data_IF_618111904791
#
_entry.id   IF_618111904791
#
_cell.length_a   1.000
_cell.length_b   1.000
_cell.length_c   1.000
_cell.angle_alpha   90.00
_cell.angle_beta   90.00
_cell.angle_gamma   90.00
#
_symmetry.space_group_name_H-M   'P 1'
#
loop_
_entity.id
_entity.type
_entity.pdbx_description
1 polymer ?
#
# COMPACT_ATOMS: atom_id res chain seq x y z
N UNK A 1 -2.88 23.13 -5.36
CA UNK A 1 -3.57 21.80 -5.51
C UNK A 1 -3.50 22.03 -3.85
N UNK A 2 -4.62 21.42 -3.53
CA UNK A 2 -5.15 20.73 -1.94
C UNK A 2 -4.00 19.95 -1.23
N UNK A 3 -4.04 20.15 -0.11
CA UNK A 3 -2.30 19.47 0.53
C UNK A 3 -3.15 18.25 1.11
N UNK A 4 -4.19 17.64 0.98
CA UNK A 4 -5.54 17.43 1.74
C UNK A 4 -5.47 15.84 1.47
N UNK A 5 -5.30 15.07 2.07
CA UNK A 5 -5.86 13.70 1.43
C UNK A 5 -7.10 13.40 1.28
N UNK A 6 -7.88 13.25 0.11
CA UNK A 6 -9.60 13.20 -0.75
C UNK A 6 -9.91 11.72 -0.68
N UNK A 7 -9.18 10.52 0.12
CA UNK A 7 -9.50 9.10 0.27
C UNK A 7 -9.61 8.81 1.45
N UNK A 8 -10.24 7.69 1.85
CA UNK A 8 -9.83 7.11 2.93
C UNK A 8 -9.42 5.67 2.93
N UNK A 9 -8.52 5.54 3.46
CA UNK A 9 -7.71 4.23 3.36
C UNK A 9 -8.71 3.41 4.80
N UNK A 10 -9.03 1.90 4.46
CA UNK A 10 -9.09 1.20 5.67
C UNK A 10 -8.91 -0.19 5.59
N UNK A 11 -7.99 -0.74 6.76
CA UNK A 11 -7.14 -1.91 6.08
C UNK A 11 -7.93 -2.26 7.34
N UNK A 12 -8.84 -4.23 7.14
CA UNK A 12 -9.33 -4.86 8.27
C UNK A 12 -8.15 -5.92 7.96
N UNK A 13 -7.42 -6.06 9.15
CA UNK A 13 -7.08 -7.78 8.88
C UNK A 13 -7.76 -8.71 9.78
N UNK A 14 -8.38 -9.55 8.79
CA UNK A 14 -9.22 -10.41 9.36
C UNK A 14 -9.06 -11.68 9.01
N UNK A 15 -7.41 -11.92 8.08
CA UNK A 15 -7.55 -13.78 8.33
C UNK A 15 -5.83 -13.13 8.24
N UNK A 16 -5.17 -13.88 8.96
CA UNK A 16 -3.61 -14.56 8.65
C UNK A 16 -3.52 -15.44 8.03
N UNK A 17 -4.41 -16.66 7.66
CA UNK A 17 -4.35 -18.03 6.79
C UNK A 17 -3.20 -17.82 5.46
N UNK A 18 -2.18 -18.11 5.46
CA UNK A 18 -1.31 -18.20 4.01
C UNK A 18 -0.84 -19.25 3.81
N UNK A 19 -0.90 -19.89 2.39
CA UNK A 19 0.60 -20.93 2.07
C UNK A 19 1.76 -20.44 1.82
N UNK A 20 1.60 -19.12 1.60
CA UNK A 20 2.99 -18.69 0.63
C UNK A 20 4.28 -18.43 2.06
N UNK A 21 5.25 -18.26 1.36
CA UNK A 21 6.36 -18.33 2.04
C UNK A 21 7.33 -16.80 2.15
N UNK A 22 6.67 -15.95 0.76
CA UNK A 22 7.43 -14.99 0.97
C UNK A 22 8.43 -14.78 1.61
N UNK A 23 10.05 -13.81 1.46
CA UNK A 23 10.67 -13.85 2.52
C UNK A 23 10.79 -11.92 3.39
N UNK A 24 9.77 -11.43 2.13
CA UNK A 24 9.68 -10.13 3.07
C UNK A 24 8.31 -9.97 3.41
N UNK A 25 7.48 -11.06 3.91
CA UNK A 25 6.27 -11.09 4.73
C UNK A 25 6.11 -10.27 6.14
N UNK A 26 5.49 -10.00 6.48
CA UNK A 26 5.47 -9.91 8.37
C UNK A 26 4.49 -10.34 8.82
N UNK A 27 3.87 -11.99 8.17
CA UNK A 27 3.34 -12.83 8.96
C UNK A 27 4.00 -13.79 9.11
N UNK A 28 4.39 -14.33 10.67
CA UNK A 28 5.23 -15.80 10.82
C UNK A 28 4.75 -16.65 10.38
N UNK A 29 5.19 -17.84 10.16
CA UNK A 29 5.02 -19.12 10.04
C UNK A 29 4.19 -19.77 10.81
N UNK A 30 4.03 -19.55 12.29
CA UNK A 30 2.89 -19.71 12.92
C UNK A 30 1.43 -19.06 12.71
N UNK A 31 1.60 -17.85 12.54
CA UNK A 31 0.34 -17.16 11.90
C UNK A 31 -0.04 -17.39 11.25
N UNK A 32 0.26 -18.32 10.04
CA UNK A 32 -0.16 -18.72 8.82
C UNK A 32 -0.18 -19.61 8.77
N UNK A 33 -0.70 -20.97 9.48
CA UNK A 33 -0.92 -22.11 9.79
C UNK A 33 -2.91 -22.15 10.22
N UNK A 34 -3.39 -20.65 10.44
CA UNK A 34 -4.94 -20.57 11.10
C UNK A 34 -5.51 -21.54 9.79
N UNK A 35 -6.76 -21.60 9.82
CA UNK A 35 -7.44 -22.16 9.31
C UNK A 35 -9.36 -21.71 9.36
N UNK A 36 -9.12 -20.90 10.14
CA UNK A 36 -10.66 -19.88 10.61
C UNK A 36 -10.12 -18.15 10.39
N UNK A 37 -11.02 -17.75 10.25
CA UNK A 37 -10.85 -15.84 10.47
C UNK A 37 -10.00 -15.73 11.77
N UNK A 38 -9.23 -14.96 11.88
CA UNK A 38 -8.11 -14.53 13.18
C UNK A 38 -9.42 -13.51 13.58
N UNK A 39 -10.06 -12.66 13.18
CA UNK A 39 -10.67 -11.72 13.33
C UNK A 39 -12.28 -12.33 13.56
N UNK A 40 -12.76 -12.23 15.34
CA UNK A 40 -13.94 -12.78 15.54
C UNK A 40 -15.44 -11.83 14.89
N UNK A 41 -16.32 -12.72 14.41
CA UNK A 41 -17.40 -12.39 13.98
C UNK A 41 -18.27 -10.81 14.56
N UNK A 42 -18.39 -11.39 15.84
CA UNK A 42 -18.51 -9.94 16.84
C UNK A 42 -17.31 -8.38 16.54
N UNK A 43 -16.30 -8.93 16.68
CA UNK A 43 -15.45 -7.84 16.68
C UNK A 43 -15.63 -7.35 15.18
N UNK A 44 -15.35 -7.94 13.89
CA UNK A 44 -15.78 -7.71 12.62
C UNK A 44 -17.41 -6.51 12.54
N UNK A 45 -18.86 -7.33 12.76
CA UNK A 45 -19.68 -6.55 13.59
C UNK A 45 -19.44 -4.90 14.09
N UNK A 46 -18.42 -4.93 15.05
CA UNK A 46 -18.10 -3.87 15.95
C UNK A 46 -16.96 -2.91 14.95
N UNK A 47 -16.47 -3.42 14.20
CA UNK A 47 -15.72 -2.52 13.32
C UNK A 47 -16.29 -1.94 12.47
N UNK A 48 -17.25 -2.39 11.48
CA UNK A 48 -18.24 -2.08 10.77
C UNK A 48 -19.46 -0.77 11.33
N UNK A 49 -19.65 -1.07 12.64
CA UNK A 49 -20.49 -0.46 13.03
C UNK A 49 -19.79 1.11 13.87
N UNK A 50 -18.78 0.74 13.82
CA UNK A 50 -17.97 2.09 14.26
C UNK A 50 -17.32 2.96 12.79
N UNK A 51 -17.21 2.01 11.64
CA UNK A 51 -17.02 2.67 10.74
C UNK A 51 -18.23 3.40 9.68
N UNK A 52 -19.46 2.81 10.27
CA UNK A 52 -20.79 3.63 9.86
C UNK A 52 -20.82 5.06 10.41
N UNK A 53 -20.10 5.28 11.73
CA UNK A 53 -20.35 6.60 12.29
C UNK A 53 -19.34 7.73 12.33
N UNK A 54 -18.04 6.58 11.88
CA UNK A 54 -16.93 7.49 11.52
C UNK A 54 -16.86 8.35 10.23
N UNK A 55 -16.98 7.72 9.55
CA UNK A 55 -16.80 7.82 7.76
C UNK A 55 -17.89 9.46 7.32
N UNK A 56 -19.15 9.59 8.18
CA UNK A 56 -19.49 10.78 8.33
C UNK A 56 -19.18 12.30 8.57
N UNK A 57 -18.15 12.01 9.59
CA UNK A 57 -17.34 12.71 10.12
C UNK A 57 -16.04 13.49 9.42
N UNK A 58 -15.83 12.58 8.27
CA UNK A 58 -15.03 12.83 7.59
C UNK A 58 -15.50 14.17 6.25
N UNK A 59 -14.57 15.09 6.35
CA UNK A 59 -14.76 16.11 5.39
C UNK A 59 -13.72 16.08 3.88
N UNK A 60 -14.34 16.53 2.96
CA UNK A 60 -13.97 16.43 1.48
C UNK A 60 -13.09 14.61 1.13
N UNK A 61 -13.80 14.24 1.38
CA UNK A 61 -13.99 12.57 0.80
C UNK A 61 -14.29 12.54 -0.21
N UNK A 62 -13.64 12.00 -1.66
CA UNK A 62 -14.30 12.13 -3.26
C UNK A 62 -13.94 10.27 -3.38
N UNK A 63 -13.40 9.56 -2.48
CA UNK A 63 -13.56 8.04 -2.80
C UNK A 63 -13.03 7.31 -1.06
N UNK A 64 -14.03 6.09 -1.08
CA UNK A 64 -13.30 5.35 -0.09
C UNK A 64 -12.51 4.02 -0.62
N UNK A 65 -11.62 3.22 0.00
CA UNK A 65 -11.16 1.90 -0.21
C UNK A 65 -10.92 1.47 1.07
N UNK A 66 -11.69 0.29 0.94
CA UNK A 66 -11.50 -0.89 1.81
C UNK A 66 -11.23 -1.92 1.27
N UNK A 67 -10.11 -2.57 2.28
CA UNK A 67 -9.10 -3.51 2.11
C UNK A 67 -9.02 -4.57 3.22
N UNK A 68 -9.34 -6.11 2.96
CA UNK A 68 -8.78 -6.91 3.78
C UNK A 68 -7.17 -7.48 3.44
N UNK A 69 -6.19 -6.94 3.81
CA UNK A 69 -4.85 -6.56 3.33
C UNK A 69 -4.05 -7.65 3.86
N UNK A 70 -3.94 -9.04 4.22
CA UNK A 70 -3.16 -9.30 4.90
C UNK A 70 -3.60 -11.29 4.99
N UNK A 71 -2.82 -11.86 4.72
CA UNK A 71 -3.00 -13.63 4.36
C UNK A 71 -3.57 -13.77 3.27
N UNK A 72 -4.06 -14.79 2.54
CA UNK A 72 -4.53 -15.37 1.47
C UNK A 72 -5.82 -15.76 1.61
N UNK A 73 -6.50 -15.14 1.54
CA UNK A 73 -8.51 -15.05 1.41
C UNK A 73 -9.13 -16.13 1.01
N UNK A 74 -8.28 -16.73 -0.42
CA UNK A 74 -8.62 -18.01 -0.53
C UNK A 74 -8.78 -18.92 0.04
N UNK A 75 -7.53 -18.67 1.34
CA UNK A 75 -7.97 -19.97 2.20
C UNK A 75 -9.17 -20.11 2.73
N UNK A 76 -10.42 -18.82 2.74
CA UNK A 76 -11.31 -18.90 3.61
C UNK A 76 -12.24 -19.34 2.85
N UNK A 77 -13.34 -20.03 3.16
CA UNK A 77 -15.17 -20.25 2.47
C UNK A 77 -15.56 -19.17 2.00
N UNK A 78 -15.57 -19.61 0.30
CA UNK A 78 -16.64 -18.81 -0.71
C UNK A 78 -17.89 -17.79 0.27
N UNK A 79 -18.56 -18.88 1.12
CA UNK A 79 -19.63 -17.76 1.50
C UNK A 79 -18.76 -16.57 2.73
N UNK A 80 -17.65 -16.99 2.86
CA UNK A 80 -17.00 -16.04 4.10
C UNK A 80 -16.49 -14.69 3.66
N UNK A 81 -16.19 -14.99 2.17
CA UNK A 81 -15.94 -13.93 1.37
C UNK A 81 -16.76 -13.03 0.80
N UNK A 82 -17.69 -13.49 0.31
CA UNK A 82 -19.18 -12.97 -0.19
C UNK A 82 -19.73 -12.47 1.00
N UNK A 83 -19.61 -12.65 2.50
CA UNK A 83 -20.42 -11.91 3.14
C UNK A 83 -19.02 -11.02 3.60
N UNK A 84 -18.00 -10.74 3.49
CA UNK A 84 -16.77 -9.85 3.67
C UNK A 84 -17.28 -8.67 2.17
N UNK A 85 -17.39 -8.85 1.15
CA UNK A 85 -18.14 -8.08 -0.08
C UNK A 85 -19.18 -7.33 0.23
N UNK A 86 -20.55 -7.76 0.81
CA UNK A 86 -21.61 -7.67 0.84
C UNK A 86 -21.44 -6.83 1.86
N UNK A 87 -20.87 -7.18 3.08
CA UNK A 87 -21.19 -5.84 4.62
C UNK A 87 -19.62 -4.52 4.13
N UNK A 88 -18.82 -5.01 2.74
CA UNK A 88 -17.94 -3.59 2.56
C UNK A 88 -18.62 -2.47 1.69
N UNK A 89 -19.35 -3.84 0.60
CA UNK A 89 -20.37 -2.87 -0.15
C UNK A 89 -21.25 -2.26 0.30
N UNK A 90 -22.01 -2.67 1.07
CA UNK A 90 -23.11 -1.72 2.03
C UNK A 90 -22.88 -0.47 2.77
N UNK A 91 -21.91 -0.69 3.25
CA UNK A 91 -21.13 0.12 4.48
C UNK A 91 -20.95 1.60 3.30
N UNK A 92 -20.02 1.60 1.89
CA UNK A 92 -20.08 2.08 1.19
C UNK A 92 -20.86 2.79 0.48
N UNK A 93 -21.74 1.91 -0.06
CA UNK A 93 -23.35 2.24 -0.78
C UNK A 93 -24.20 3.33 0.08
N UNK A 94 -23.95 2.80 1.26
CA UNK A 94 -24.85 3.60 2.19
C UNK A 94 -24.80 4.60 2.46
N UNK A 95 -22.86 5.30 2.69
CA UNK A 95 -22.57 6.62 2.31
C UNK A 95 -22.39 7.08 0.66
N UNK A 96 -22.83 6.75 0.23
CA UNK A 96 -22.62 7.47 -1.56
C UNK A 96 -21.84 6.72 -2.09
N UNK A 97 -20.73 6.49 -1.70
CA UNK A 97 -19.72 5.91 -2.68
C UNK A 97 -19.73 4.31 -3.40
N UNK A 98 -20.69 4.49 -4.44
CA UNK A 98 -21.30 3.58 -5.33
C UNK A 98 -20.25 3.74 -6.78
N UNK A 99 -19.79 4.84 -6.65
CA UNK A 99 -18.66 4.57 -8.45
C UNK A 99 -17.43 4.38 -8.35
N UNK A 100 -17.09 4.12 -9.59
CA UNK A 100 -16.02 3.06 -10.15
C UNK A 100 -14.51 3.52 -9.10
N UNK A 101 -14.39 4.56 -8.59
CA UNK A 101 -13.14 4.55 -7.70
C UNK A 101 -12.98 3.97 -6.21
N UNK A 102 -14.68 3.50 -5.81
CA UNK A 102 -14.60 3.02 -4.44
C UNK A 102 -14.78 0.98 -4.91
N UNK A 103 -13.88 0.24 -3.94
CA UNK A 103 -13.78 -0.75 -4.23
C UNK A 103 -13.65 -1.25 -2.61
N UNK A 104 -14.04 -2.75 -2.49
CA UNK A 104 -13.76 -3.55 -1.62
C UNK A 104 -12.69 -4.86 -2.00
N UNK A 105 -11.38 -4.57 -1.79
CA UNK A 105 -10.15 -5.28 -2.33
C UNK A 105 -10.20 -6.55 -0.51
N UNK A 106 -9.39 -7.84 -1.45
CA UNK A 106 -8.95 -8.30 -0.64
C UNK A 106 -7.66 -8.99 -1.05
N UNK A 107 -6.99 -9.50 -0.70
CA UNK A 107 -5.70 -10.38 -0.46
C UNK A 107 -5.68 -11.60 -1.31
N UNK A 108 -5.17 -12.52 -1.99
CA UNK A 108 -4.84 -13.50 -2.16
C UNK A 108 -3.16 -14.29 -3.25
N UNK A 109 -2.78 -15.10 -2.25
CA UNK A 109 -1.82 -15.38 -3.12
C UNK A 109 -1.69 -16.19 -4.14
N UNK A 110 -2.68 -16.76 -4.96
CA UNK A 110 -3.14 -17.68 -5.73
C UNK A 110 -2.35 -18.68 -6.08
N UNK A 111 -1.79 -19.37 -4.70
CA UNK A 111 -0.93 -20.44 -4.64
C UNK A 111 -2.22 -21.89 -4.34
N UNK A 112 -2.00 -22.92 -5.72
CA UNK A 112 -3.02 -23.80 -5.59
C UNK A 112 -3.36 -24.17 -7.27
N UNK A 113 -3.85 -25.02 -7.10
CA UNK A 113 -4.30 -26.30 -8.58
C UNK A 113 -5.72 -25.68 -9.11
N UNK A 114 -5.42 -24.67 -9.89
CA UNK A 114 -6.51 -24.29 -11.02
C UNK A 114 -8.05 -24.36 -10.36
N UNK A 115 -7.78 -25.67 -10.52
CA UNK A 115 -9.38 -26.76 -10.35
C UNK A 115 -9.80 -26.40 -9.22
N UNK A 116 -9.22 -26.29 -8.19
CA UNK A 116 -9.77 -25.72 -6.58
C UNK A 116 -9.78 -24.49 -7.24
N UNK A 117 -8.99 -23.34 -6.99
CA UNK A 117 -9.17 -22.10 -6.87
C UNK A 117 -10.38 -21.28 -7.93
N UNK A 118 -9.71 -21.55 -9.28
CA UNK A 118 -11.06 -21.07 -10.20
C UNK A 118 -12.55 -20.87 -9.50
N UNK A 119 -12.89 -21.89 -9.69
CA UNK A 119 -14.11 -21.99 -9.20
C UNK A 119 -15.26 -21.02 -8.41
N UNK A 120 -14.16 -20.65 -6.97
CA UNK A 120 -14.47 -20.19 -6.27
C UNK A 120 -14.05 -18.25 -6.38
N UNK A 121 -13.40 -17.95 -7.42
CA UNK A 121 -12.71 -16.86 -7.66
C UNK A 121 -13.99 -16.44 -8.95
N UNK A 122 -14.04 -17.40 -10.31
CA UNK A 122 -15.30 -17.33 -10.60
C UNK A 122 -16.92 -16.81 -9.98
N UNK A 123 -17.13 -17.70 -9.24
CA UNK A 123 -18.23 -17.40 -8.14
C UNK A 123 -17.77 -15.74 -7.58
N UNK A 124 -17.52 -15.60 -7.11
CA UNK A 124 -16.89 -14.01 -6.37
C UNK A 124 -17.14 -13.39 -7.87
N UNK A 125 -16.24 -13.18 -8.83
CA UNK A 125 -16.40 -12.43 -10.18
C UNK A 125 -17.65 -12.13 -10.48
N UNK A 126 -18.25 -13.18 -10.29
CA UNK A 126 -19.80 -13.24 -10.60
C UNK A 126 -21.15 -12.62 -9.61
N UNK A 127 -20.22 -12.18 -8.39
CA UNK A 127 -21.19 -11.94 -7.28
C UNK A 127 -21.00 -10.47 -7.64
N UNK A 128 -22.20 -9.93 -8.45
CA UNK A 128 -22.70 -8.94 -8.65
C UNK A 128 -22.79 -7.37 -7.57
N UNK A 129 -22.50 -6.51 -7.45
CA UNK A 129 -22.87 -5.46 -6.60
C UNK A 129 -22.09 -3.80 -7.37
N UNK A 130 -22.92 -2.55 -6.64
CA UNK A 130 -22.15 -1.89 -7.03
C UNK A 130 -20.87 -1.46 -7.06
N UNK A 131 -20.15 -1.61 -5.59
CA UNK A 131 -19.39 -1.72 -4.93
C UNK A 131 -18.61 -2.77 -5.75
N UNK A 132 -17.42 -3.20 -6.43
CA UNK A 132 -16.59 -4.26 -6.87
C UNK A 132 -15.69 -5.00 -5.95
N UNK A 133 -15.72 -6.23 -5.79
CA UNK A 133 -14.96 -6.94 -5.14
C UNK A 133 -13.62 -7.47 -5.86
N UNK A 134 -12.85 -6.90 -5.56
CA UNK A 134 -11.31 -6.73 -6.37
C UNK A 134 -10.02 -7.15 -5.58
N UNK A 135 -9.72 -8.67 -6.26
CA UNK A 135 -8.23 -9.27 -5.60
C UNK A 135 -7.29 -8.51 -5.78
N UNK A 136 -6.40 -8.35 -4.50
CA UNK A 136 -5.04 -8.49 -4.68
C UNK A 136 -3.91 -9.73 -5.00
N UNK A 137 -3.80 -9.47 -6.15
CA UNK A 137 -2.91 -10.76 -6.46
C UNK A 137 -1.29 -10.85 -5.95
N UNK A 138 -0.54 -11.36 -4.73
CA UNK A 138 0.57 -11.46 -4.24
C UNK A 138 1.63 -12.19 -5.38
N UNK A 139 2.49 -11.81 -5.56
CA UNK A 139 3.17 -12.94 -6.48
C UNK A 139 4.27 -12.48 -5.70
N UNK A 140 5.26 -13.74 -5.81
CA UNK A 140 5.97 -14.15 -5.03
C UNK A 140 7.71 -14.42 -6.26
N UNK A 141 8.23 -14.05 -6.43
CA UNK A 141 9.10 -14.51 -7.28
C UNK A 141 9.95 -16.32 -7.31
N UNK A 142 10.06 -16.27 -5.98
CA UNK A 142 10.27 -17.88 -5.50
C UNK A 142 9.18 -18.26 -6.27
N UNK A 143 8.07 -18.68 -6.11
CA UNK A 143 7.60 -19.70 -6.96
C UNK A 143 7.37 -19.56 -8.79
N UNK A 144 6.90 -17.97 -8.75
CA UNK A 144 7.03 -17.72 -10.61
C UNK A 144 7.91 -18.32 -11.08
N UNK A 145 9.48 -18.61 -11.05
CA UNK A 145 10.34 -19.26 -11.41
C UNK A 145 10.58 -21.03 -10.74
N UNK A 146 9.92 -21.12 -10.17
CA UNK A 146 10.18 -23.03 -9.86
C UNK A 146 9.43 -23.59 -11.01
N UNK A 147 10.43 -24.27 -11.05
CA UNK A 147 10.62 -25.61 -12.60
C UNK A 147 9.35 -26.21 -12.21
N UNK A 148 8.73 -26.54 -11.43
CA UNK A 148 7.38 -27.33 -11.28
C UNK A 148 6.06 -26.66 -10.80
N UNK A 149 6.20 -25.40 -11.06
CA UNK A 149 4.68 -24.73 -10.24
C UNK A 149 5.16 -23.27 -11.18
N UNK A 150 6.10 -22.61 -11.45
CA UNK A 150 5.59 -21.36 -12.38
C UNK A 150 4.91 -21.49 -13.10
N UNK A 151 4.78 -21.99 -14.27
CA UNK A 151 3.35 -21.72 -15.11
C UNK A 151 2.30 -21.95 -14.60
N UNK A 152 1.90 -22.83 -13.87
CA UNK A 152 0.70 -23.05 -12.76
C UNK A 152 0.25 -21.55 -12.27
N UNK A 153 1.35 -21.03 -11.75
CA UNK A 153 1.21 -19.96 -10.50
C UNK A 153 0.58 -18.73 -11.61
N UNK A 154 2.06 -18.16 -12.55
CA UNK A 154 1.82 -17.22 -13.61
C UNK A 154 0.29 -17.73 -14.32
N UNK A 155 -0.19 -18.27 -14.75
CA UNK A 155 -1.43 -18.96 -14.84
C UNK A 155 -2.88 -18.50 -14.53
N UNK A 156 -2.37 -18.39 -12.88
CA UNK A 156 -3.53 -18.33 -11.67
C UNK A 156 -3.66 -16.98 -11.92
N UNK A 157 -2.77 -16.05 -11.79
CA UNK A 157 -2.52 -14.23 -11.86
C UNK A 157 -3.32 -14.23 -13.33
N UNK A 158 -2.73 -14.60 -14.41
CA UNK A 158 -3.03 -13.90 -15.43
C UNK A 158 -4.71 -14.37 -15.44
N UNK A 159 -5.19 -15.60 -15.26
CA UNK A 159 -7.16 -15.98 -15.18
C UNK A 159 -7.45 -15.01 -14.28
N UNK A 160 -7.04 -14.82 -13.02
CA UNK A 160 -7.88 -14.07 -12.49
C UNK A 160 -7.61 -12.55 -12.89
N UNK A 161 -6.85 -12.00 -13.25
CA UNK A 161 -6.98 -10.41 -14.10
C UNK A 161 -7.69 -10.80 -14.90
N UNK A 162 -7.98 -11.92 -16.12
CA UNK A 162 -8.55 -11.94 -17.00
C UNK A 162 -10.42 -12.06 -16.62
N UNK A 163 -10.31 -12.36 -15.30
CA UNK A 163 -11.79 -12.78 -14.65
C UNK A 163 -12.56 -11.15 -14.10
N UNK A 164 -11.21 -10.78 -13.33
CA UNK A 164 -11.70 -9.80 -12.28
C UNK A 164 -11.66 -7.97 -13.36
N UNK A 165 -11.08 -8.23 -14.54
CA UNK A 165 -10.59 -7.17 -15.43
C UNK A 165 -9.53 -6.11 -14.48
N UNK A 166 -10.30 -5.59 -13.22
CA UNK A 166 -9.13 -4.43 -12.14
C UNK A 166 -8.88 -5.69 -10.98
N UNK A 167 -7.26 -6.00 -11.15
CA UNK A 167 -6.75 -6.59 -10.03
C UNK A 167 -5.17 -5.90 -9.91
N UNK A 168 -5.06 -6.08 -8.43
CA UNK A 168 -4.13 -4.94 -8.28
C UNK A 168 -2.55 -6.23 -7.86
N UNK A 169 -1.34 -5.89 -8.96
CA UNK A 169 -0.72 -6.98 -8.72
C UNK A 169 0.43 -6.08 -7.38
N UNK A 170 0.98 -7.11 -6.18
CA UNK A 170 1.82 -6.84 -5.10
C UNK A 170 2.81 -7.57 -4.88
N UNK A 171 3.81 -7.24 -4.46
CA UNK A 171 5.25 -7.48 -4.24
C UNK A 171 5.66 -7.27 -3.06
N UNK A 172 6.00 -8.28 -2.20
CA UNK A 172 6.98 -8.28 -0.97
C UNK A 172 8.19 -8.31 -1.21
N UNK A 173 8.79 -7.21 -1.03
CA UNK A 173 10.60 -7.43 -0.95
C UNK A 173 11.11 -7.52 0.12
N UNK A 174 11.60 -8.35 -0.41
CA UNK A 174 13.61 -8.78 0.58
C UNK A 174 14.62 -8.76 -0.11
N UNK A 175 16.01 -9.16 0.51
CA UNK A 175 17.13 -10.09 -0.55
C UNK A 175 16.36 -10.66 -1.26
N UNK A 176 15.90 -11.84 -1.23
CA UNK A 176 15.53 -12.68 -1.89
C UNK A 176 14.58 -12.40 -2.90
N UNK A 177 13.65 -11.67 -2.77
CA UNK A 177 12.66 -11.36 -3.92
C UNK A 177 13.48 -10.02 -5.12
N UNK A 178 14.56 -9.58 -4.57
CA UNK A 178 15.11 -8.76 -5.66
C UNK A 178 16.09 -9.15 -6.23
N UNK A 179 16.86 -10.10 -5.75
CA UNK A 179 17.68 -10.92 -6.58
C UNK A 179 17.04 -11.83 -7.52
N UNK A 180 15.58 -12.58 -7.54
CA UNK A 180 15.30 -13.31 -7.86
C UNK A 180 14.22 -12.57 -9.32
N UNK A 181 13.62 -11.66 -8.82
CA UNK A 181 13.06 -10.58 -10.19
C UNK A 181 14.25 -9.10 -10.12
N UNK A 182 14.44 -9.06 -11.42
CA UNK A 182 14.70 -7.59 -11.73
C UNK A 182 13.52 -6.90 -11.90
N UNK A 183 13.93 -5.27 -11.78
CA UNK A 183 13.04 -4.52 -12.03
C UNK A 183 12.19 -4.39 -13.67
N UNK A 184 12.96 -4.67 -13.86
CA UNK A 184 12.39 -5.12 -15.98
C UNK A 184 11.87 -6.20 -15.99
N UNK A 185 11.89 -7.60 -15.26
CA UNK A 185 11.27 -8.20 -15.35
C UNK A 185 9.69 -8.28 -14.61
N UNK A 186 9.96 -7.55 -13.54
CA UNK A 186 8.35 -7.51 -12.76
C UNK A 186 8.11 -6.56 -13.50
N UNK A 187 8.07 -5.53 -14.37
CA UNK A 187 7.75 -4.59 -15.44
C UNK A 187 6.80 -5.39 -16.38
N UNK A 188 7.52 -6.49 -16.71
CA UNK A 188 7.27 -6.69 -18.55
C UNK A 188 6.25 -7.72 -17.76
N UNK A 189 6.78 -8.48 -16.37
CA UNK A 189 5.49 -9.36 -16.37
C UNK A 189 4.40 -8.54 -15.77
N UNK A 190 4.18 -7.70 -15.59
CA UNK A 190 2.64 -6.71 -15.18
C UNK A 190 2.38 -6.18 -16.34
N UNK A 191 3.13 -5.90 -17.82
CA UNK A 191 2.42 -5.05 -18.76
C UNK A 191 2.36 -6.73 -19.96
N UNK A 192 2.72 -7.45 -19.79
CA UNK A 192 2.44 -8.69 -20.62
C UNK A 192 1.04 -9.42 -19.88
N UNK A 193 0.52 -8.80 -18.55
CA UNK A 193 -0.64 -9.81 -18.06
C UNK A 193 -1.72 -8.49 -18.06
N UNK A 194 -1.17 -7.26 -18.28
CA UNK A 194 -2.18 -6.07 -18.87
C UNK A 194 -2.73 -5.32 -17.32
N UNK A 195 -1.55 -5.59 -16.20
CA UNK A 195 -1.61 -4.43 -14.98
C UNK A 195 -1.74 -3.44 -15.07
N UNK A 196 -2.46 -2.45 -14.54
CA UNK A 196 -2.41 -0.93 -14.52
C UNK A 196 -1.29 -0.54 -13.56
N UNK A 197 -1.01 -0.84 -12.33
CA UNK A 197 -0.57 -0.81 -11.19
C UNK A 197 0.40 -1.85 -10.50
N UNK A 198 1.35 -1.90 -9.95
CA UNK A 198 2.03 -2.67 -9.39
C UNK A 198 2.59 -2.21 -7.87
N UNK A 199 1.92 -2.63 -6.45
CA UNK A 199 1.73 -2.04 -5.16
C UNK A 199 3.33 -2.72 -4.79
N UNK A 200 4.06 -2.26 -3.91
CA UNK A 200 5.49 -2.39 -4.04
C UNK A 200 5.80 -2.42 -2.54
N UNK A 201 6.03 -3.48 -1.47
CA UNK A 201 5.98 -3.60 -0.29
C UNK A 201 7.03 -3.76 0.57
N UNK A 202 7.88 -2.97 1.04
CA UNK A 202 9.30 -2.87 2.27
C UNK A 202 8.76 -2.53 3.45
N UNK A 203 8.76 -3.98 4.33
CA UNK A 203 7.69 -3.80 5.83
C UNK A 203 8.41 -4.44 6.53
N UNK A 204 10.16 -4.13 7.00
CA UNK A 204 10.47 -4.64 7.56
C UNK A 204 10.01 -4.69 9.27
N UNK A 205 9.89 -6.23 9.85
CA UNK A 205 9.87 -6.30 10.94
C UNK A 205 10.41 -6.56 12.12
N UNK A 206 10.79 -6.79 13.49
CA UNK A 206 11.75 -7.91 14.18
C UNK A 206 12.36 -8.90 13.89
N UNK A 207 10.71 -9.51 13.24
CA UNK A 207 10.75 -11.44 12.29
C UNK A 207 11.05 -11.40 11.40
N UNK A 208 11.28 -10.32 10.50
CA UNK A 208 11.79 -10.37 8.96
C UNK A 208 13.11 -10.25 8.72
N UNK A 209 13.42 -8.87 9.49
CA UNK A 209 14.32 -7.76 9.16
C UNK A 209 15.72 -8.52 8.78
N UNK A 210 16.25 -9.93 9.20
CA UNK A 210 17.30 -10.44 8.40
C UNK A 210 17.24 -10.57 7.09
N UNK A 211 15.97 -10.93 6.64
CA UNK A 211 15.82 -11.20 4.87
C UNK A 211 15.41 -9.21 4.31
N UNK A 212 14.76 -8.46 5.24
CA UNK A 212 14.25 -7.21 4.64
C UNK A 212 16.10 -6.09 4.84
N UNK A 213 16.36 -6.05 5.38
CA UNK A 213 17.31 -5.15 5.81
C UNK A 213 18.90 -5.66 5.48
N UNK A 214 19.12 -6.76 5.01
CA UNK A 214 20.43 -7.27 4.55
C UNK A 214 21.46 -6.12 3.69
N UNK A 215 19.86 -5.88 2.60
CA UNK A 215 20.31 -5.48 1.71
C UNK A 215 19.78 -3.96 0.46
N UNK A 216 19.98 -2.73 1.91
CA UNK A 216 19.24 -1.88 1.72
C UNK A 216 19.76 -0.74 0.82
N UNK A 217 20.75 -0.67 0.34
CA UNK A 217 21.64 -0.08 -0.59
C UNK A 217 21.14 -0.97 -2.23
N UNK A 218 21.21 -1.64 -2.36
CA UNK A 218 20.37 -2.80 -3.48
C UNK A 218 19.09 -2.68 -3.61
N UNK A 219 18.60 -2.43 -2.04
CA UNK A 219 17.03 -2.55 -2.82
C UNK A 219 16.20 -0.83 -3.26
N UNK A 220 17.28 0.19 -2.58
CA UNK A 220 16.91 1.13 -3.00
C UNK A 220 17.42 1.69 -4.50
N UNK A 221 18.35 0.97 -5.40
CA UNK A 221 18.64 1.31 -6.32
C UNK A 221 17.68 0.59 -7.38
N UNK A 222 17.27 -1.09 -6.94
CA UNK A 222 15.67 -2.13 -7.43
C UNK A 222 14.77 -0.78 -7.41
N UNK A 223 14.23 -0.46 -6.21
CA UNK A 223 13.39 0.62 -6.52
C UNK A 223 13.29 1.63 -7.42
N UNK A 224 14.36 2.56 -7.12
CA UNK A 224 14.80 3.60 -8.05
C UNK A 224 14.73 3.28 -9.55
N UNK A 225 15.37 1.98 -10.08
CA UNK A 225 15.46 1.45 -11.47
C UNK A 225 13.93 0.75 -11.77
N UNK A 226 13.11 0.55 -10.78
CA UNK A 226 11.59 0.21 -11.17
C UNK A 226 10.65 1.55 -11.39
N UNK A 227 10.98 2.21 -10.78
CA UNK A 227 10.29 3.80 -10.77
C UNK A 227 10.49 4.44 -11.97
N UNK A 228 11.95 4.79 -12.89
CA UNK A 228 12.41 5.06 -14.13
C UNK A 228 11.80 4.46 -15.17
N UNK A 229 11.89 2.81 -15.17
CA UNK A 229 11.45 1.97 -15.70
C UNK A 229 9.59 2.60 -16.00
N UNK A 230 8.86 2.32 -15.04
CA UNK A 230 7.54 2.29 -14.92
C UNK A 230 6.94 4.07 -15.50
N UNK A 231 7.85 5.09 -15.37
CA UNK A 231 7.51 6.49 -15.68
C UNK A 231 7.94 6.48 -17.40
N UNK A 232 8.95 5.88 -17.98
CA UNK A 232 9.34 5.63 -18.78
C UNK A 232 8.47 5.27 -20.24
N UNK A 233 7.60 4.26 -19.70
CA UNK A 233 6.98 3.46 -20.81
C UNK A 233 5.58 3.77 -20.58
N UNK A 234 4.83 4.45 -19.60
CA UNK A 234 3.65 5.24 -19.57
C UNK A 234 2.96 4.22 -19.31
N UNK A 235 2.84 2.52 -18.87
CA UNK A 235 2.17 1.39 -18.97
C UNK A 235 1.64 1.02 -18.17
N UNK A 236 2.11 0.90 -16.46
CA UNK A 236 1.99 0.47 -15.06
C UNK A 236 2.53 2.07 -14.47
N UNK A 237 2.08 1.62 -13.64
CA UNK A 237 2.56 2.63 -12.15
C UNK A 237 2.77 1.90 -10.80
N UNK A 238 3.60 2.62 -10.17
CA UNK A 238 4.21 2.08 -8.51
C UNK A 238 3.67 2.68 -7.77
N UNK A 239 3.24 1.80 -6.80
CA UNK A 239 2.34 2.65 -5.66
C UNK A 239 2.82 3.62 -4.69
N UNK A 240 3.94 3.30 -4.62
CA UNK A 240 5.14 4.48 -3.58
C UNK A 240 5.44 5.59 -3.76
N UNK A 241 5.39 5.76 -5.53
CA UNK A 241 5.63 6.85 -6.10
C UNK A 241 4.55 7.93 -6.45
N UNK A 242 3.22 8.22 -6.51
CA UNK A 242 2.30 9.02 -5.75
C UNK A 242 2.63 9.12 -4.30
N UNK A 243 2.78 8.48 -3.39
CA UNK A 243 2.99 8.46 -2.17
C UNK A 243 4.01 10.09 -1.87
N UNK A 244 5.14 9.92 -2.80
CA UNK A 244 6.28 10.36 -2.16
C UNK A 244 6.04 11.76 -2.94
N UNK A 245 5.76 11.52 -4.08
CA UNK A 245 5.45 12.66 -4.68
C UNK A 245 4.44 13.83 -4.17
N UNK A 246 3.23 13.08 -3.46
CA UNK A 246 2.25 13.93 -2.74
C UNK A 246 3.05 14.29 -1.69
N UNK A 247 3.86 13.39 -0.84
CA UNK A 247 4.34 14.05 0.63
C UNK A 247 5.56 15.07 0.21
N UNK A 248 6.55 15.28 -1.02
CA UNK A 248 7.33 15.94 -1.37
C UNK A 248 6.72 17.27 -1.15
N UNK A 249 5.73 17.00 -2.11
CA UNK A 249 4.91 18.79 -2.57
C UNK A 249 3.95 19.27 -1.21
N UNK A 250 3.71 18.54 -0.45
CA UNK A 250 3.06 18.93 0.69
C UNK A 250 3.86 19.18 1.69
N UNK A 251 5.33 18.85 1.75
CA UNK A 251 6.18 19.62 2.52
C UNK A 251 7.25 20.95 1.55
N UNK A 252 7.10 20.66 0.11
CA UNK A 252 7.64 21.60 -0.39
C UNK A 252 6.85 22.77 -0.88
N UNK A 253 5.67 22.63 -0.88
CA UNK A 253 4.58 23.60 -0.98
C UNK A 253 5.11 25.15 -0.40
N UNK A 254 4.90 24.07 0.93
CA UNK A 254 5.00 25.24 2.13
C UNK A 254 5.92 26.01 2.20
N UNK A 255 7.24 25.73 1.44
CA UNK A 255 8.50 26.28 1.11
C UNK A 255 8.26 27.43 0.05
N UNK A 256 7.59 27.37 -0.65
CA UNK A 256 7.37 28.26 -1.78
C UNK A 256 7.13 29.69 -0.90
N UNK A 257 8.43 30.67 -1.85
CA UNK A 257 8.30 32.11 -1.08
C UNK A 257 9.61 31.77 -0.65
N UNK A 258 10.76 31.19 -0.68
CA UNK A 258 11.62 31.07 -0.08
C UNK A 258 12.19 31.32 1.45
N UNK A 259 10.99 30.09 1.66
CA UNK A 259 10.89 29.73 3.30
C UNK A 259 11.55 28.13 3.26
N UNK A 260 12.18 28.28 4.52
CA UNK A 260 13.25 27.06 4.74
C UNK A 260 11.76 25.84 4.62
N UNK A 261 12.32 24.73 4.12
CA UNK A 261 11.21 23.16 4.88
C UNK A 261 11.29 23.38 5.64
N UNK A 262 9.80 22.58 6.25
CA UNK A 262 8.80 22.53 7.42
C UNK A 262 9.87 21.83 8.47
N UNK A 263 10.25 22.33 9.93
CA UNK A 263 10.65 21.70 10.59
C UNK A 263 9.85 20.12 10.55
N UNK A 264 10.70 19.10 11.49
CA UNK A 264 10.01 18.25 11.67
C UNK A 264 8.81 18.30 12.86
N UNK A 265 8.53 19.36 13.70
CA UNK A 265 8.00 19.94 14.41
C UNK A 265 6.72 20.33 13.61
N UNK A 266 6.70 20.77 12.95
CA UNK A 266 5.87 21.36 11.73
C UNK A 266 4.85 20.32 10.48
N UNK A 267 5.79 19.39 10.18
CA UNK A 267 5.44 18.61 9.54
C UNK A 267 4.07 17.72 10.52
N UNK A 268 5.33 17.09 11.59
CA UNK A 268 4.26 16.15 12.48
C UNK A 268 3.08 16.92 12.79
N UNK A 269 3.10 18.20 13.21
CA UNK A 269 1.69 18.98 13.97
C UNK A 269 0.89 19.14 12.16
N UNK A 270 0.89 19.58 11.76
CA UNK A 270 0.58 20.56 10.37
C UNK A 270 0.13 19.47 9.51
N UNK A 271 0.71 18.55 8.84
CA UNK A 271 0.51 17.51 7.99
C UNK A 271 0.06 15.70 8.50
N UNK A 272 0.57 15.30 9.21
CA UNK A 272 0.69 13.83 9.89
C UNK A 272 -0.90 13.61 10.28
N UNK A 273 -1.62 14.39 11.24
CA UNK A 273 -2.98 14.20 12.03
C UNK A 273 -4.07 13.81 10.58
N UNK A 274 -3.80 14.82 9.30
CA UNK A 274 -4.74 14.18 8.91
C UNK A 274 -4.64 12.79 7.84
N UNK A 275 -3.10 13.07 7.87
CA UNK A 275 -3.08 11.18 7.17
C UNK A 275 -3.40 10.08 7.61
N UNK A 276 -3.28 10.26 9.41
CA UNK A 276 -4.38 9.43 10.08
C UNK A 276 -5.35 9.59 10.24
N UNK A 277 -6.09 10.39 10.36
CA UNK A 277 -7.20 10.17 10.39
C UNK A 277 -8.00 9.77 8.82
N UNK A 278 -7.07 9.92 8.00
CA UNK A 278 -7.82 9.05 6.78
C UNK A 278 -6.89 7.98 6.12
N UNK A 279 -6.30 7.14 6.52
CA UNK A 279 -5.28 5.82 6.75
C UNK A 279 -5.24 5.45 7.97
N UNK A 280 -6.40 4.59 8.28
CA UNK A 280 -6.60 3.53 9.21
C UNK A 280 -6.67 2.03 9.07
N UNK A 281 -6.17 1.22 10.39
CA UNK A 281 -6.39 -0.50 10.55
C UNK A 281 -6.63 -0.75 11.51
N UNK A 282 -7.70 -2.15 10.95
CA UNK A 282 -8.21 -2.96 12.52
C UNK A 282 -7.32 -4.16 12.18
N UNK A 283 -6.52 -4.60 13.62
CA UNK A 283 -6.00 -5.67 13.72
C UNK A 283 -7.11 -6.67 14.12
N UNK A 284 -6.89 -8.23 13.99
CA UNK A 284 -7.51 -8.96 14.36
C UNK A 284 -8.54 -8.97 15.91
N UNK A 285 -7.99 -7.92 16.84
CA UNK A 285 -8.24 -8.10 18.14
C UNK A 285 -9.46 -6.66 18.12
N UNK A 286 -9.52 -6.18 17.28
CA UNK A 286 -10.08 -4.96 16.40
C UNK A 286 -9.49 -3.63 17.37
N UNK A 287 -8.03 -3.58 17.57
CA UNK A 287 -7.34 -2.24 17.55
C UNK A 287 -7.08 -1.85 16.43
N UNK A 288 -7.41 -0.20 16.80
CA UNK A 288 -7.20 0.94 16.01
C UNK A 288 -5.71 1.14 15.88
N UNK A 289 -5.07 1.18 14.54
CA UNK A 289 -3.78 1.40 14.21
C UNK A 289 -3.95 2.63 13.38
N UNK A 290 -2.88 3.32 13.20
CA UNK A 290 -2.53 3.97 12.08
C UNK A 290 -1.97 3.66 10.94
N UNK A 291 -2.26 3.88 10.01
CA UNK A 291 -1.77 2.99 8.53
C UNK A 291 -1.11 4.21 7.77
N UNK A 292 0.12 4.24 7.23
CA UNK A 292 0.90 4.98 6.85
C UNK A 292 1.63 4.08 5.94
N UNK A 293 1.88 5.66 4.26
CA UNK A 293 2.42 5.27 3.02
C UNK A 293 3.82 4.95 3.32
N UNK A 294 4.66 4.03 3.13
CA UNK A 294 6.33 4.84 2.56
C UNK A 294 6.36 3.51 1.30
N UNK A 295 7.23 3.15 1.10
CA UNK A 295 7.23 1.34 0.06
C UNK A 295 6.45 0.42 1.03
N UNK A 296 5.17 0.78 0.89
CA UNK A 296 4.06 0.05 0.90
C UNK A 296 3.65 0.40 2.09
N UNK A 297 2.35 -0.45 2.89
CA UNK A 297 1.56 0.05 4.28
C UNK A 297 2.41 -0.34 5.40
N UNK A 298 2.46 0.54 6.19
CA UNK A 298 2.76 0.31 7.46
C UNK A 298 2.10 0.81 8.75
N UNK A 299 1.62 0.33 9.80
CA UNK A 299 0.95 0.84 10.86
C UNK A 299 2.12 0.70 12.53
N UNK A 300 1.22 1.34 13.43
CA UNK A 300 1.68 1.17 14.69
C UNK A 300 1.48 0.15 15.83
N UNK A 301 1.99 -1.70 15.33
CA UNK A 301 0.90 -2.58 15.36
C UNK A 301 2.32 -3.21 16.39
N UNK A 302 1.67 -4.39 17.04
CA UNK A 302 2.79 -5.38 17.59
C UNK A 302 3.52 -6.15 16.76
N UNK A 303 3.82 -6.25 15.63
CA UNK A 303 4.26 -6.50 14.68
C UNK A 303 5.82 -5.29 14.63
N UNK A 304 5.24 -4.12 14.96
CA UNK A 304 6.32 -3.28 14.52
C UNK A 304 7.26 -2.44 16.50
N UNK A 305 6.58 -3.48 17.15
CA UNK A 305 6.75 -2.40 19.05
C UNK A 305 6.53 -1.52 19.03
N UNK A 306 5.26 -0.70 18.15
CA UNK A 306 4.37 -0.10 18.61
C UNK A 306 2.86 -0.15 18.98
N UNK A 307 2.75 0.79 19.67
CA UNK A 307 1.64 0.70 20.21
C UNK A 307 0.06 1.14 19.50
N UNK A 308 -1.29 0.35 19.21
CA UNK A 308 -2.35 0.87 19.04
C UNK A 308 -2.79 2.41 19.40
N UNK A 309 -3.52 2.69 18.75
CA UNK A 309 -4.43 4.09 19.14
C UNK A 309 -5.37 4.21 20.18
N UNK A 310 -6.18 2.56 20.05
CA UNK A 310 -7.29 1.98 20.99
C UNK A 310 -8.11 0.78 20.35
N UNK A 311 -8.98 0.79 21.20
CA UNK A 311 -9.91 -0.74 20.85
C UNK A 311 -11.23 -0.14 20.54
N UNK A 312 -11.70 -0.50 19.67
CA UNK A 312 -13.07 -0.33 19.32
C UNK A 312 -14.29 -0.54 19.90
N UNK A 313 -13.82 -1.49 21.20
CA UNK A 313 -14.31 -1.89 22.13
C UNK A 313 -14.56 -1.02 23.07
N UNK A 314 -13.86 -0.10 22.86
CA UNK A 314 -13.78 1.41 23.98
C UNK A 314 -14.19 2.64 23.60
N UNK A 315 -14.64 3.06 22.62
CA UNK A 315 -15.31 3.99 21.83
C UNK A 315 -15.14 4.40 20.61
N UNK A 316 -15.88 5.75 20.48
CA UNK A 316 -15.51 5.89 18.57
C UNK A 316 -13.97 6.27 17.71
N UNK A 317 -13.94 5.83 16.56
CA UNK A 317 -12.72 6.05 16.24
C UNK A 317 -12.20 7.45 16.46
N UNK A 318 -13.29 8.70 16.45
CA UNK A 318 -12.61 10.27 16.31
C UNK A 318 -11.72 10.16 17.40
N UNK A 319 -12.84 10.12 18.83
CA UNK A 319 -12.45 10.31 19.90
C UNK A 319 -11.16 9.39 20.31
N UNK A 320 -10.86 7.87 19.62
CA UNK A 320 -9.87 7.43 20.15
C UNK A 320 -8.28 7.73 19.37
N UNK A 321 -9.01 8.76 18.08
CA UNK A 321 -7.64 9.17 17.26
C UNK A 321 -7.19 10.49 18.00
N UNK A 322 -8.38 11.24 18.54
CA UNK A 322 -7.90 12.51 19.29
C UNK A 322 -7.66 12.26 20.49
N UNK A 323 -7.57 11.47 21.53
CA UNK A 323 -6.97 10.99 22.45
C UNK A 323 -5.58 10.72 22.38
N UNK A 324 -5.44 9.73 21.48
CA UNK A 324 -3.67 9.04 20.96
C UNK A 324 -3.20 9.61 20.10
N UNK A 325 -3.43 11.03 19.37
CA UNK A 325 -2.68 11.68 18.66
C UNK A 325 -1.77 12.50 19.57
N UNK A 326 -1.63 13.07 20.78
CA UNK A 326 -0.73 13.64 20.93
C UNK A 326 0.70 12.57 21.20
N UNK A 327 -0.24 11.59 21.92
CA UNK A 327 1.31 10.38 22.11
C UNK A 327 1.66 10.30 20.68
N UNK A 328 0.87 9.73 20.04
CA UNK A 328 1.32 9.46 18.24
C UNK A 328 2.17 10.15 17.68
N UNK A 329 2.27 11.69 18.14
CA UNK A 329 2.90 13.02 17.41
C UNK A 329 4.37 12.77 18.25
N UNK A 330 4.21 12.73 19.47
CA UNK A 330 5.94 12.28 20.71
C UNK A 330 5.90 11.69 20.30
N UNK A 331 5.64 10.46 20.27
CA UNK A 331 6.80 8.86 19.61
C UNK A 331 7.11 9.40 18.35
N UNK A 332 6.65 9.77 17.20
CA UNK A 332 7.10 9.83 15.95
C UNK A 332 8.45 10.81 15.84
N UNK A 333 7.99 12.35 16.65
CA UNK A 333 9.10 12.88 16.67
C UNK A 333 10.45 11.94 17.83
N UNK A 334 10.53 11.52 18.67
CA UNK A 334 11.64 10.86 19.55
C UNK A 334 11.54 9.89 18.81
N UNK A 335 11.24 9.12 17.54
CA UNK A 335 11.86 7.94 16.95
C UNK A 335 12.95 8.54 15.99
N UNK A 336 12.94 9.87 15.10
CA UNK A 336 13.44 10.46 14.21
C UNK A 336 14.91 11.12 15.46
N UNK A 337 14.43 12.22 16.40
CA UNK A 337 15.36 12.49 17.28
C UNK A 337 16.27 12.16 18.12
N UNK A 338 16.29 10.58 17.90
CA UNK A 338 17.25 9.45 18.43
C UNK A 338 18.47 9.26 17.53
N UNK A 339 18.01 9.39 16.24
CA UNK A 339 18.97 9.36 15.21
C UNK A 339 19.58 9.90 14.83
N UNK A 340 20.67 9.97 14.96
CA UNK A 340 22.06 10.81 14.28
C UNK A 340 21.85 11.33 12.59
N UNK A 341 21.72 9.54 12.26
CA UNK A 341 21.67 9.97 11.21
C UNK A 341 20.52 10.82 10.61
N UNK A 342 19.29 10.52 11.12
CA UNK A 342 18.01 11.50 10.85
C UNK A 342 18.09 12.84 11.33
N UNK A 343 18.71 13.25 12.31
CA UNK A 343 18.73 14.72 12.84
C UNK A 343 19.36 15.80 11.85
N UNK A 344 20.30 14.80 10.92
CA UNK A 344 20.96 15.93 9.82
C UNK A 344 20.72 15.52 8.49
N UNK A 345 19.58 14.40 7.98
CA UNK A 345 19.01 14.08 7.09
C UNK A 345 18.34 15.48 6.19
N UNK A 346 18.76 15.89 5.07
CA UNK A 346 17.96 16.95 4.63
C UNK A 346 16.30 16.44 4.13
N UNK A 347 15.90 15.41 4.19
CA UNK A 347 14.32 14.66 3.68
C UNK A 347 13.68 14.55 5.22
N UNK A 348 14.44 14.65 6.23
CA UNK A 348 13.80 14.32 7.55
C UNK A 348 12.05 14.47 7.93
N UNK A 349 11.95 15.74 7.00
CA UNK A 349 10.57 16.44 6.79
C UNK A 349 9.56 15.52 6.26
N UNK A 350 9.91 15.11 5.08
CA UNK A 350 9.52 14.08 4.19
C UNK A 350 9.67 12.82 4.84
N UNK A 351 10.32 12.38 5.47
CA UNK A 351 10.40 10.68 6.31
C UNK A 351 9.25 11.22 7.26
N UNK A 352 9.29 12.07 7.97
CA UNK A 352 8.17 12.33 8.71
C UNK A 352 6.62 12.89 8.67
N UNK A 353 6.58 12.90 7.17
CA UNK A 353 5.38 12.62 6.66
C UNK A 353 4.77 11.72 6.12
N UNK A 354 5.28 10.86 6.49
CA UNK A 354 5.74 9.21 5.54
C UNK A 354 5.72 8.14 6.60
N UNK A 355 5.29 6.68 6.24
CA UNK A 355 5.16 5.50 7.33
C UNK A 355 7.02 5.35 7.59
N UNK A 356 8.16 6.05 6.92
CA UNK A 356 9.63 5.60 7.39
C UNK A 356 9.49 5.83 8.45
N UNK A 357 9.06 6.25 9.89
CA UNK A 357 9.81 6.34 11.12
C UNK A 357 9.40 4.95 11.79
N UNK A 358 8.54 3.99 10.96
CA UNK A 358 8.66 2.45 11.51
C UNK A 358 9.47 2.16 11.04
N UNK A 359 10.11 1.44 9.83
CA UNK A 359 11.86 1.19 9.80
C UNK A 359 12.71 2.06 10.44
N UNK A 360 12.46 3.23 10.71
CA UNK A 360 13.88 3.79 11.32
C UNK A 360 13.45 3.58 12.80
N UNK A 361 12.12 2.97 13.58
CA UNK A 361 12.11 2.14 14.53
C UNK A 361 12.88 0.82 15.09
N UNK A 362 12.36 0.26 13.79
CA UNK A 362 12.74 -1.45 13.77
C UNK A 362 14.94 -1.46 13.79
N UNK A 363 14.66 -0.30 12.72
CA UNK A 363 16.58 -0.66 12.07
C UNK A 363 17.53 0.43 12.89
N UNK A 364 16.53 1.31 13.36
CA UNK A 364 17.68 2.24 14.06
C UNK A 364 18.43 1.60 15.56
N UNK A 365 17.13 0.67 15.99
CA UNK A 365 18.31 -0.06 17.49
C UNK A 365 19.19 -1.67 16.71
N UNK A 366 19.02 -1.33 15.46
CA UNK A 366 20.47 -2.31 15.34
C UNK A 366 21.91 -2.17 15.50
N UNK A 367 21.79 -0.87 16.35
CA UNK A 367 23.54 -0.58 17.14
C UNK A 367 24.23 -0.12 16.17
N UNK A 368 24.14 0.05 14.72
CA UNK A 368 24.72 0.38 13.56
C UNK A 368 24.72 2.51 14.32
N UNK A 369 25.75 2.85 15.00
CA UNK A 369 26.35 4.10 15.01
C UNK A 369 26.92 4.68 14.02
N UNK A 370 25.78 4.51 12.59
CA UNK A 370 25.80 5.36 11.44
C UNK A 370 25.78 6.57 11.44
N UNK A 371 26.41 7.06 10.76
CA UNK A 371 25.85 8.82 10.14
C UNK A 371 24.43 8.46 8.76
N UNK A 372 24.59 7.38 8.27
CA UNK A 372 23.90 6.91 7.49
C UNK A 372 22.18 6.89 7.35
N UNK A 373 21.61 6.84 6.86
CA UNK A 373 20.05 6.92 6.46
C UNK A 373 20.33 4.89 6.93
N UNK A 374 19.20 4.65 7.88
CA UNK A 374 18.78 3.07 8.23
C UNK A 374 17.80 2.49 7.21
N UNK A 375 17.27 3.08 6.00
CA UNK A 375 16.54 2.54 5.59
C UNK A 375 16.47 3.28 3.44
N UNK A 376 15.83 2.91 2.88
CA UNK A 376 15.80 3.43 1.28
C UNK A 376 15.30 5.18 1.42
N UNK A 377 14.65 5.31 2.44
CA UNK A 377 13.69 6.73 2.62
C UNK A 377 15.08 8.08 1.84
N UNK A 378 16.24 8.01 1.96
CA UNK A 378 16.98 9.21 1.51
C UNK A 378 17.14 8.86 -0.15
N UNK A 379 17.55 7.92 -0.38
CA UNK A 379 18.00 7.93 -1.77
C UNK A 379 16.82 7.62 -2.75
N UNK A 380 15.87 7.63 -2.23
CA UNK A 380 13.86 7.46 -2.74
C UNK A 380 13.81 8.94 -2.91
N UNK A 381 13.77 10.18 -1.58
CA UNK A 381 13.47 11.36 -1.30
C UNK A 381 14.19 11.84 -2.52
N UNK A 382 15.39 11.61 -2.61
CA UNK A 382 16.34 12.29 -3.29
C UNK A 382 16.05 12.56 -4.96
N UNK A 383 16.08 10.77 -5.28
CA UNK A 383 15.70 10.82 -6.74
C UNK A 383 14.07 11.13 -6.91
N UNK A 384 12.91 11.49 -6.48
CA UNK A 384 12.01 12.17 -6.81
C UNK A 384 12.21 13.61 -6.79
N UNK A 385 12.95 14.48 -5.35
CA UNK A 385 13.16 15.42 -5.62
C UNK A 385 13.95 15.80 -6.53
N UNK A 386 15.09 15.03 -6.99
CA UNK A 386 15.82 15.63 -8.71
C UNK A 386 15.09 15.74 -9.93
N UNK A 387 13.90 14.80 -10.05
CA UNK A 387 13.13 14.65 -11.37
C UNK A 387 11.94 15.66 -10.86
N UNK A 388 11.76 16.40 -9.69
CA UNK A 388 11.03 17.49 -9.57
C UNK A 388 11.44 19.03 -10.12
N UNK A 389 12.68 18.77 -9.68
CA UNK A 389 13.54 20.54 -10.11
C UNK A 389 13.92 19.74 -11.77
N UNK A 390 14.15 18.96 -12.16
CA UNK A 390 14.37 18.62 -13.89
C UNK A 390 12.82 19.22 -14.46
N UNK A 391 11.39 18.32 -13.99
CA UNK A 391 10.24 19.26 -14.49
C UNK A 391 9.59 20.65 -14.73
N UNK A 392 10.98 21.42 -13.74
CA UNK A 392 10.50 22.95 -13.07
C UNK A 392 11.11 23.50 -14.04
N UNK A 393 12.36 23.06 -14.74
CA UNK A 393 13.85 23.80 -15.28
C UNK A 393 13.46 23.56 -17.13
N UNK A 394 12.38 23.34 -17.44
CA UNK A 394 12.23 22.79 -18.82
C UNK A 394 11.04 24.13 -18.97
N UNK A 395 11.41 25.34 -20.19
CA UNK A 395 10.89 26.42 -20.40
C UNK A 395 9.75 26.41 -20.94
N UNK A 396 8.86 26.86 -20.51
CA UNK A 396 7.61 27.22 -20.89
C UNK A 396 7.24 27.24 -22.64
N UNK A 397 6.83 26.02 -23.00
CA UNK A 397 7.05 25.90 -24.38
C UNK A 397 7.20 24.33 -25.14
N UNK A 398 7.70 22.98 -23.83
CA UNK A 398 6.90 22.21 -24.45
C UNK A 398 5.70 21.69 -23.79
N UNK A 399 5.34 21.58 -24.32
CA UNK A 399 3.50 21.45 -23.98
C UNK A 399 2.88 20.04 -23.89
N UNK A 400 3.51 19.92 -22.07
CA UNK A 400 2.69 18.14 -21.49
C UNK A 400 1.57 18.04 -21.68
N UNK A 401 0.84 18.44 -22.65
CA UNK A 401 -0.88 18.48 -22.80
C UNK A 401 -0.62 17.42 -24.32
N UNK A 402 0.53 17.49 -25.04
CA UNK A 402 0.29 17.08 -26.23
C UNK A 402 0.46 15.38 -26.08
N UNK A 403 0.79 15.07 -25.19
CA UNK A 403 0.92 13.46 -24.54
C UNK A 403 -0.48 12.97 -24.01
N UNK A 404 -1.11 13.81 -23.52
CA UNK A 404 -2.34 13.88 -22.79
C UNK A 404 -3.83 13.13 -24.08
N UNK A 405 -3.78 14.38 -25.15
CA UNK A 405 -4.49 13.76 -25.94
C UNK A 405 -4.43 12.99 -26.90
N UNK A 406 -3.01 12.57 -27.42
CA UNK A 406 -2.39 11.15 -28.33
C UNK A 406 -2.52 9.72 -27.66
N UNK A 407 -2.89 9.80 -26.45
CA UNK A 407 -3.50 8.77 -25.64
C UNK A 407 -4.63 8.18 -25.94
N UNK A 408 -5.34 9.32 -26.29
CA UNK A 408 -6.80 9.12 -26.75
C UNK A 408 -7.05 8.79 -28.26
N UNK A 409 -6.07 9.38 -28.63
CA UNK A 409 -6.63 9.48 -29.93
C UNK A 409 -6.03 7.89 -30.82
N UNK A 410 -5.21 7.56 -29.89
CA UNK A 410 -4.84 5.90 -30.84
C UNK A 410 -5.67 4.84 -30.13
N UNK A 411 -6.66 5.21 -28.87
CA UNK A 411 -7.79 4.58 -28.57
C UNK A 411 -8.73 4.19 -28.99
N UNK A 412 -9.13 5.31 -29.81
CA UNK A 412 -10.50 5.17 -30.66
C UNK A 412 -10.14 4.34 -32.39
N UNK A 413 -8.67 5.12 -32.85
CA UNK A 413 -8.34 4.08 -34.08
C UNK A 413 -8.07 2.77 -33.82
N UNK A 414 -7.98 1.88 -32.55
CA UNK A 414 -7.69 0.62 -32.10
C UNK A 414 -9.17 0.09 -32.35
N UNK A 415 -10.03 1.04 -31.71
CA UNK A 415 -11.31 0.08 -31.53
C UNK A 415 -11.64 -0.17 -33.32
N UNK A 416 -12.03 0.63 -34.26
CA UNK A 416 -12.50 0.83 -35.44
C UNK A 416 -11.94 -0.36 -36.28
N UNK A 417 -10.97 -0.70 -36.08
CA UNK A 417 -9.93 -1.77 -36.82
C UNK A 417 -9.98 -3.31 -36.41
N UNK A 418 -11.28 -3.55 -35.40
CA UNK A 418 -10.81 -4.96 -35.16
C UNK A 418 -13.07 -5.54 -35.17
N UNK A 419 -13.86 -4.47 -35.95
CA UNK A 419 -14.90 -4.75 -36.26
C UNK A 419 -14.71 -4.90 -37.86
N UNK A 420 -13.31 -4.67 -38.31
CA UNK A 420 -13.27 -5.26 -40.06
C UNK A 420 -12.10 -6.43 -40.07
N UNK A 421 -11.99 -7.34 -39.64
CA UNK A 421 -11.45 -8.90 -40.29
C UNK A 421 -12.27 -9.78 -39.85
#
# INVERSE_FOLDING_TARGET
MTAYARELQIQIDDVYSCPGNCAGCVLSADERRTRNPDMSTRVLDLTYERLDRYIPQLDNLSYINLTYGIGDHMRMPLEYLKNLHERGADLLERHGYDGPKNAVFFSTSLIGKAKNLMPDLEALADHDRRVKFLPIAILDPALLYNKNFGEVYEGNISRTKALFGQVDLAINLSEEAITRITPRELHDFAVMNDFDEVTVNWVPTRMNIAQTAQCIETLADWLIEFESIATKHDRISSSFAPVLTRSINAVMCKSADGVEPPSLKQTIEEILPETVRKSIQFDHFGNLLPKLEAVGDVSHGSRFDLPALGNIREGEIDEMLDQAMPGLKSRIMGIHSRSKACMQCPNLSVCAATGFHVPTHILGDTGRDSSECPHVAAQLIDHFKQRAIITDQMPDGFDGDALAVASQATNDAGREAVTAH
#
